data_IF_240794771501
#
_entry.id   IF_240794771501
#
_cell.length_a   1.000
_cell.length_b   1.000
_cell.length_c   1.000
_cell.angle_alpha   90.00
_cell.angle_beta   90.00
_cell.angle_gamma   90.00
#
_symmetry.space_group_name_H-M   'P 1'
#
loop_
_entity.id
_entity.type
_entity.pdbx_description
1 polymer ?
#
# COMPACT_ATOMS: atom_id res chain seq x y z
N UNK A 1 -2.72 19.41 -18.50
CA UNK A 1 -1.78 18.54 -17.85
C UNK A 1 -0.98 18.09 -19.16
N UNK A 2 0.19 17.63 -18.69
CA UNK A 2 0.98 17.09 -19.72
C UNK A 2 1.09 15.40 -19.23
N UNK A 3 0.92 14.31 -19.60
CA UNK A 3 0.85 13.26 -18.57
C UNK A 3 2.08 12.62 -17.94
N UNK A 4 3.10 13.56 -17.97
CA UNK A 4 3.96 13.57 -17.24
C UNK A 4 3.88 14.21 -15.35
N UNK A 5 2.72 15.21 -15.70
CA UNK A 5 2.39 15.55 -14.48
C UNK A 5 1.30 15.34 -13.48
N UNK A 6 0.79 14.15 -14.28
CA UNK A 6 -0.03 13.66 -12.75
C UNK A 6 0.53 12.74 -11.72
N UNK A 7 0.24 12.79 -10.67
CA UNK A 7 1.44 11.82 -9.55
C UNK A 7 -0.28 10.88 -9.07
N UNK A 8 0.00 9.97 -9.16
CA UNK A 8 -1.40 8.91 -8.73
C UNK A 8 -0.39 8.45 -7.56
N UNK A 9 -1.49 8.47 -6.11
CA UNK A 9 -1.45 7.39 -5.09
C UNK A 9 -2.34 6.06 -5.31
N UNK A 10 -1.52 4.98 -5.12
CA UNK A 10 -2.42 3.82 -5.14
C UNK A 10 -2.46 3.09 -3.71
N UNK A 11 -3.51 2.75 -3.17
CA UNK A 11 -4.02 2.12 -2.70
C UNK A 11 -4.14 0.46 -2.59
N UNK A 12 -4.05 -0.57 -2.07
CA UNK A 12 -4.47 -1.87 -2.37
C UNK A 12 -4.40 -2.59 -0.82
N UNK A 13 -5.60 -2.98 -0.71
CA UNK A 13 -6.06 -3.48 0.62
C UNK A 13 -7.37 -4.64 0.23
N UNK A 14 -7.36 -5.54 -0.45
CA UNK A 14 -8.70 -6.36 -0.69
C UNK A 14 -8.12 -7.48 0.51
N UNK A 15 -7.43 -8.28 0.55
CA UNK A 15 -7.27 -9.27 1.08
C UNK A 15 -6.04 -8.82 2.28
N UNK A 16 -4.80 -9.81 2.56
CA UNK A 16 -4.00 -9.70 3.69
C UNK A 16 -3.29 -8.55 3.65
N UNK A 17 -2.92 -7.65 2.51
CA UNK A 17 -2.14 -6.96 2.26
C UNK A 17 -2.15 -5.70 2.31
N UNK A 18 -1.20 -4.69 3.12
CA UNK A 18 -1.31 -3.05 3.09
C UNK A 18 -0.24 -2.89 2.40
N UNK A 19 -0.65 -2.17 0.93
CA UNK A 19 -0.13 -1.51 -0.04
C UNK A 19 -0.21 -0.38 -0.53
N UNK A 20 0.92 0.56 -0.82
CA UNK A 20 0.63 2.04 -1.47
C UNK A 20 1.91 1.68 -2.83
N UNK A 21 1.36 2.86 -3.81
CA UNK A 21 2.71 2.70 -4.53
C UNK A 21 2.14 4.49 -5.64
N UNK A 22 3.29 4.95 -5.54
CA UNK A 22 3.22 6.27 -6.25
C UNK A 22 3.43 6.11 -7.73
N UNK A 23 2.53 6.31 -8.67
CA UNK A 23 2.71 6.69 -9.98
C UNK A 23 3.17 7.99 -10.91
N UNK A 24 4.07 8.30 -11.62
CA UNK A 24 4.06 9.26 -12.62
C UNK A 24 3.34 8.92 -13.61
N UNK A 25 2.66 9.87 -14.53
CA UNK A 25 2.39 9.45 -15.80
C UNK A 25 1.09 8.16 -15.77
N UNK A 26 0.70 7.30 -14.50
CA UNK A 26 -0.02 6.29 -14.81
C UNK A 26 1.00 5.03 -15.40
N UNK A 27 2.13 5.22 -15.23
CA UNK A 27 2.59 4.45 -16.15
C UNK A 27 4.48 3.56 -15.29
N UNK A 28 5.32 4.48 -14.92
CA UNK A 28 6.21 4.91 -14.16
C UNK A 28 5.47 5.07 -12.41
N UNK A 29 6.47 3.71 -11.94
CA UNK A 29 6.50 3.39 -10.59
C UNK A 29 7.81 4.20 -9.78
N UNK A 30 7.24 5.13 -9.44
CA UNK A 30 8.05 5.89 -8.00
C UNK A 30 8.14 5.56 -6.76
N UNK A 31 7.40 4.84 -6.39
CA UNK A 31 7.53 4.10 -4.84
C UNK A 31 6.68 2.69 -5.29
N UNK A 32 6.64 1.59 -4.02
CA UNK A 32 5.88 0.49 -4.23
C UNK A 32 5.90 0.13 -2.75
N UNK A 33 5.16 0.30 -1.97
CA UNK A 33 5.38 -0.15 -0.16
C UNK A 33 4.48 -1.37 -0.07
N UNK A 34 4.88 -2.46 0.45
CA UNK A 34 3.70 -3.53 0.89
C UNK A 34 4.17 -3.84 2.11
N UNK A 35 2.96 -4.10 2.96
CA UNK A 35 2.92 -4.80 4.65
C UNK A 35 1.81 -6.25 4.19
N UNK A 36 2.56 -7.09 4.37
CA UNK A 36 2.23 -8.32 4.58
C UNK A 36 2.00 -8.99 5.52
N UNK A 37 0.22 -9.48 5.93
CA UNK A 37 0.50 -9.85 7.33
C UNK A 37 0.24 -11.47 7.53
N UNK A 38 0.72 -12.14 6.58
CA UNK A 38 1.13 -13.56 5.91
C UNK A 38 1.16 -14.25 7.45
N UNK A 39 1.96 -13.96 8.29
CA UNK A 39 2.64 -14.45 9.51
C UNK A 39 1.48 -14.02 10.86
N UNK A 40 0.45 -13.47 10.57
CA UNK A 40 -0.59 -12.90 11.35
C UNK A 40 -1.28 -14.27 11.14
N UNK A 41 -1.80 -14.43 9.69
CA UNK A 41 -2.68 -15.31 9.53
C UNK A 41 -2.48 -17.31 9.20
N UNK A 42 -0.94 -17.08 8.76
CA UNK A 42 -0.16 -18.54 9.19
C UNK A 42 -1.15 -18.88 10.66
N UNK A 43 -0.89 -18.18 11.55
CA UNK A 43 -1.44 -18.76 12.90
C UNK A 43 -3.09 -19.61 12.99
N UNK A 44 -3.91 -19.45 11.92
CA UNK A 44 -4.82 -19.73 12.20
C UNK A 44 -5.38 -20.77 10.09
N UNK A 45 -4.12 -20.65 10.28
CA UNK A 45 -4.58 -21.61 8.48
C UNK A 45 -5.28 -21.03 8.12
N UNK A 46 -5.22 -19.48 7.36
CA UNK A 46 -5.63 -18.89 6.33
C UNK A 46 -6.26 -17.19 6.53
N UNK A 47 -6.72 -16.83 5.85
CA UNK A 47 -6.96 -15.49 6.22
C UNK A 47 -8.25 -15.12 6.88
N UNK A 48 -8.14 -14.54 8.08
CA UNK A 48 -9.05 -14.30 9.10
C UNK A 48 -9.74 -12.55 8.40
N UNK A 49 -10.64 -12.50 7.94
CA UNK A 49 -11.49 -11.36 7.24
C UNK A 49 -11.53 -9.94 8.40
N UNK A 50 -11.97 -10.37 9.60
CA UNK A 50 -11.61 -9.57 10.47
C UNK A 50 -10.30 -9.25 11.22
N UNK A 51 -9.58 -9.89 10.92
CA UNK A 51 -7.85 -9.55 11.69
C UNK A 51 -7.57 -8.73 10.10
N UNK A 52 -7.42 -8.61 9.19
CA UNK A 52 -7.43 -8.19 8.17
C UNK A 52 -7.34 -6.97 8.38
N UNK A 53 -9.20 -7.03 7.95
CA UNK A 53 -9.74 -4.95 7.94
C UNK A 53 -8.79 -4.19 9.03
N UNK A 54 -8.99 -5.30 10.58
CA UNK A 54 -8.06 -4.08 11.38
C UNK A 54 -6.25 -3.89 10.97
N UNK A 55 -5.38 -4.82 10.71
CA UNK A 55 -4.37 -4.17 10.17
C UNK A 55 -4.17 -3.54 8.85
N UNK A 56 -5.34 -3.97 8.26
CA UNK A 56 -5.15 -2.31 7.29
C UNK A 56 -5.14 -1.13 7.74
N UNK A 57 -6.08 -0.57 8.53
CA UNK A 57 -6.24 0.46 9.39
C UNK A 57 -5.14 0.63 10.47
N UNK A 58 -4.55 -0.59 10.56
CA UNK A 58 -3.18 -0.10 11.77
C UNK A 58 -2.10 0.75 10.80
N UNK A 59 -2.15 -0.01 9.79
CA UNK A 59 -0.95 0.22 8.45
C UNK A 59 -1.40 1.47 7.88
N UNK A 60 -2.24 1.92 7.32
CA UNK A 60 -2.54 2.50 6.48
C UNK A 60 -1.70 3.85 6.31
N UNK A 61 -1.64 4.49 7.72
CA UNK A 61 -0.72 6.17 7.89
C UNK A 61 1.20 5.63 7.49
N UNK A 62 0.86 4.47 7.92
CA UNK A 62 2.74 4.00 8.14
C UNK A 62 2.94 3.72 6.53
N UNK A 63 2.65 3.11 5.27
CA UNK A 63 2.25 3.36 4.60
C UNK A 63 2.53 3.94 3.12
N UNK A 64 1.69 4.89 3.42
CA UNK A 64 1.03 6.31 2.82
C UNK A 64 2.39 6.38 3.08
N UNK A 65 2.88 6.82 4.10
CA UNK A 65 4.04 8.20 4.38
C UNK A 65 5.00 7.29 3.68
N UNK A 66 5.60 5.81 4.15
CA UNK A 66 6.75 5.64 3.58
C UNK A 66 6.67 5.48 1.73
N UNK A 67 5.25 5.30 0.84
CA UNK A 67 5.36 5.63 -0.38
C UNK A 67 5.77 7.29 -1.05
N UNK A 68 5.02 7.93 0.38
CA UNK A 68 5.02 9.06 -0.36
C UNK A 68 6.83 9.94 -0.11
N UNK A 69 7.47 9.37 1.31
CA UNK A 69 8.79 8.95 1.27
C UNK A 69 10.11 8.79 0.36
N UNK A 70 9.64 7.45 -0.10
CA UNK A 70 10.44 6.56 -1.19
C UNK A 70 10.22 7.44 -2.78
N UNK A 71 8.82 8.05 -2.88
CA UNK A 71 9.06 8.56 -4.18
C UNK A 71 9.40 10.56 -3.96
N UNK A 72 9.95 10.75 -2.64
CA UNK A 72 10.03 11.96 -2.53
C UNK A 72 9.47 13.62 -3.24
N UNK A 73 8.30 12.84 -2.34
CA UNK A 73 7.05 14.04 -3.39
C UNK A 73 6.24 14.67 -2.01
N UNK A 74 6.79 14.27 -0.57
CA UNK A 74 6.27 15.20 0.71
C UNK A 74 7.16 16.37 1.08
#
# INVERSE_FOLDING_TARGET
MKKGDIITLAIETSCDETSCAVLSGGREVLSNVISSQIDIHQKFGGVVPEVASRKHIENMNIIVQKALDEANID
#
